data_IF_089287570131
#
_entry.id   IF_089287570131
#
_cell.length_a   1.000
_cell.length_b   1.000
_cell.length_c   1.000
_cell.angle_alpha   90.00
_cell.angle_beta   90.00
_cell.angle_gamma   90.00
#
_symmetry.space_group_name_H-M   'P 1'
#
loop_
_entity.id
_entity.type
_entity.pdbx_description
1 polymer ?
#
# COMPACT_ATOMS: atom_id res chain seq x y z
N UNK A 1 48.35 26.36 26.65
CA UNK A 1 47.73 26.83 26.14
C UNK A 1 46.92 25.33 25.82
N UNK A 2 46.19 24.79 26.21
CA UNK A 2 45.55 23.37 26.32
C UNK A 2 44.06 23.52 25.51
N UNK A 3 44.41 22.89 24.58
CA UNK A 3 43.24 23.01 23.55
C UNK A 3 42.25 21.56 23.81
N UNK A 4 41.15 21.46 24.57
CA UNK A 4 40.26 20.93 25.15
C UNK A 4 39.92 20.35 23.71
N UNK A 5 40.09 19.28 22.91
CA UNK A 5 39.34 18.49 22.22
C UNK A 5 37.91 18.00 22.65
N UNK A 6 37.00 18.76 22.95
CA UNK A 6 35.63 18.11 23.71
C UNK A 6 35.43 17.26 22.06
N UNK A 7 35.46 15.44 22.87
CA UNK A 7 35.05 14.39 22.19
C UNK A 7 33.22 14.94 22.16
N UNK A 8 32.19 15.28 21.47
CA UNK A 8 31.47 15.20 20.90
C UNK A 8 31.14 13.67 21.03
N UNK A 9 30.65 13.20 22.69
CA UNK A 9 30.29 11.59 22.60
C UNK A 9 28.42 12.24 22.25
N UNK A 10 27.88 11.70 21.11
CA UNK A 10 26.81 12.33 20.80
C UNK A 10 25.61 11.19 21.89
N UNK A 11 25.07 11.81 22.62
CA UNK A 11 24.31 10.91 23.50
C UNK A 11 23.51 10.55 22.73
N UNK A 12 22.94 9.38 23.01
CA UNK A 12 21.75 8.53 21.95
C UNK A 12 20.83 9.25 22.08
N UNK A 13 20.32 9.89 21.16
CA UNK A 13 18.70 10.98 21.02
C UNK A 13 18.09 10.07 21.78
N UNK A 14 17.45 10.20 23.19
CA UNK A 14 16.18 9.62 23.79
C UNK A 14 15.21 9.39 22.79
N UNK A 15 14.91 8.51 22.68
CA UNK A 15 13.73 8.01 21.69
C UNK A 15 12.36 9.14 22.30
N UNK A 16 11.74 9.55 21.40
CA UNK A 16 10.22 10.55 22.09
C UNK A 16 9.40 9.31 22.63
N UNK A 17 8.60 10.04 23.88
CA UNK A 17 8.27 9.50 24.54
C UNK A 17 6.63 9.29 24.02
N UNK A 18 6.39 9.92 23.07
CA UNK A 18 5.34 9.28 22.11
C UNK A 18 5.35 7.98 20.79
N UNK A 19 6.53 7.69 20.89
CA UNK A 19 6.88 6.86 19.64
C UNK A 19 6.38 5.21 20.12
N UNK A 20 6.46 4.90 21.25
CA UNK A 20 5.43 3.60 21.49
C UNK A 20 4.38 3.42 21.79
N UNK A 21 3.45 4.59 22.45
CA UNK A 21 1.83 5.06 22.01
C UNK A 21 1.47 4.66 20.99
N UNK A 22 2.44 5.66 19.76
CA UNK A 22 1.31 5.83 18.57
C UNK A 22 1.72 4.65 18.03
N UNK A 23 2.84 4.19 17.97
CA UNK A 23 2.99 2.86 16.90
C UNK A 23 1.80 1.56 17.42
N UNK A 24 1.84 1.70 18.62
CA UNK A 24 0.28 0.79 18.83
C UNK A 24 -0.66 1.37 18.52
N UNK A 25 -1.24 2.73 18.47
CA UNK A 25 -2.32 3.19 18.04
C UNK A 25 -2.46 2.88 16.10
N UNK A 26 -1.44 3.40 15.63
CA UNK A 26 -1.01 3.10 14.27
C UNK A 26 -1.02 1.56 13.67
N UNK A 27 -0.94 0.66 14.65
CA UNK A 27 -0.94 -0.60 14.26
C UNK A 27 -2.36 -1.37 14.50
N UNK A 28 -3.09 -0.81 15.94
CA UNK A 28 -4.85 -1.16 15.88
C UNK A 28 -5.35 -0.27 14.71
N UNK A 29 -5.21 1.07 13.93
CA UNK A 29 -5.75 1.22 13.65
C UNK A 29 -5.64 0.71 12.15
N UNK A 30 -4.66 0.45 11.85
CA UNK A 30 -4.22 -0.04 10.75
C UNK A 30 -4.85 -1.77 10.57
N UNK A 31 -5.10 -2.47 11.34
CA UNK A 31 -6.16 -3.72 11.71
C UNK A 31 -7.10 -3.59 11.51
N UNK A 32 -7.73 -2.14 12.04
CA UNK A 32 -8.93 -1.92 12.14
C UNK A 32 -9.51 -1.55 10.56
N UNK A 33 -8.38 -0.60 10.20
CA UNK A 33 -8.67 -0.27 8.53
C UNK A 33 -8.60 -1.80 7.58
N UNK A 34 -7.50 -2.98 7.88
CA UNK A 34 -7.37 -4.03 6.94
C UNK A 34 -8.95 -4.44 7.49
N UNK A 35 -9.68 -4.56 8.15
CA UNK A 35 -10.84 -5.76 8.28
C UNK A 35 -11.99 -4.32 7.42
N UNK A 36 -12.18 -3.47 7.94
CA UNK A 36 -12.66 -2.56 7.15
C UNK A 36 -12.63 -2.29 5.61
N UNK A 37 -11.74 -2.28 5.18
CA UNK A 37 -11.41 -2.76 3.85
C UNK A 37 -11.70 -3.69 3.79
N UNK A 38 -11.27 -5.06 3.89
CA UNK A 38 -11.55 -6.34 3.60
C UNK A 38 -12.76 -6.82 3.22
N UNK A 39 -13.48 -6.64 4.17
CA UNK A 39 -15.21 -6.70 4.96
C UNK A 39 -15.74 -5.93 3.45
N UNK A 40 -15.53 -5.02 3.07
CA UNK A 40 -16.08 -4.07 1.91
C UNK A 40 -15.60 -4.61 -0.06
N UNK A 41 -14.73 -4.41 0.31
CA UNK A 41 -14.27 -5.45 -0.97
C UNK A 41 -14.43 -6.58 -1.80
N UNK A 42 -14.97 -7.30 -0.82
CA UNK A 42 -15.43 -8.77 -0.81
C UNK A 42 -16.77 -8.91 -1.24
N UNK A 43 -17.00 -7.91 -1.71
CA UNK A 43 -18.98 -8.01 -2.04
C UNK A 43 -19.30 -6.73 -2.87
N UNK A 44 -17.98 -5.53 -2.99
CA UNK A 44 -18.03 -4.32 -3.80
C UNK A 44 -19.05 -4.32 -5.23
N UNK A 45 -17.88 -5.10 -6.04
CA UNK A 45 -18.58 -5.89 -7.54
C UNK A 45 -19.71 -6.03 -7.62
N UNK A 46 -20.27 -7.32 -6.41
CA UNK A 46 -21.58 -7.81 -6.29
C UNK A 46 -22.71 -6.52 -6.46
N UNK A 47 -22.51 -5.97 -5.37
CA UNK A 47 -23.75 -4.75 -5.19
C UNK A 47 -23.50 -3.84 -6.54
N UNK A 48 -22.35 -3.29 -7.46
CA UNK A 48 -22.46 -2.55 -8.46
C UNK A 48 -23.04 -3.76 -9.37
N UNK A 49 -23.20 -4.85 -9.79
CA UNK A 49 -23.80 -5.51 -10.60
C UNK A 49 -25.23 -5.54 -10.26
N UNK A 50 -25.84 -6.13 -9.05
CA UNK A 50 -27.05 -5.77 -8.34
C UNK A 50 -27.83 -4.59 -8.88
N UNK A 51 -27.05 -3.22 -8.38
CA UNK A 51 -27.65 -1.88 -8.84
C UNK A 51 -27.91 -1.66 -10.37
N UNK A 52 -26.83 -1.84 -11.24
CA UNK A 52 -26.52 -1.63 -12.48
C UNK A 52 -27.25 -2.52 -13.35
N UNK A 53 -27.56 -3.67 -12.73
CA UNK A 53 -27.87 -4.73 -13.62
C UNK A 53 -26.91 -4.94 -14.92
N UNK A 54 -25.76 -5.24 -14.53
CA UNK A 54 -24.69 -4.99 -15.50
C UNK A 54 -23.45 -5.80 -15.07
N UNK A 55 -23.03 -6.70 -15.18
CA UNK A 55 -21.52 -7.63 -15.01
C UNK A 55 -20.42 -6.28 -15.70
N UNK A 56 -20.79 -5.79 -16.54
CA UNK A 56 -19.47 -5.07 -17.26
C UNK A 56 -19.37 -3.56 -16.47
N UNK A 57 -20.49 -3.06 -15.48
CA UNK A 57 -20.24 -1.92 -14.60
C UNK A 57 -19.76 -2.62 -13.49
N UNK A 58 -19.93 -4.04 -12.83
CA UNK A 58 -19.27 -4.47 -11.82
C UNK A 58 -17.80 -3.96 -12.07
N UNK A 59 -17.25 -4.20 -12.72
CA UNK A 59 -15.59 -4.21 -12.94
C UNK A 59 -14.93 -2.97 -12.79
N UNK A 60 -16.11 -2.08 -12.56
CA UNK A 60 -15.98 -0.36 -12.21
C UNK A 60 -15.64 -0.35 -11.00
N UNK A 61 -16.34 -1.33 -9.71
CA UNK A 61 -16.51 -0.95 -8.38
C UNK A 61 -14.37 -0.82 -7.87
N UNK A 62 -13.93 -1.80 -8.42
CA UNK A 62 -12.48 -1.66 -7.80
C UNK A 62 -12.08 -0.60 -8.06
N UNK A 63 -12.35 -0.29 -10.17
CA UNK A 63 -11.27 1.17 -10.37
C UNK A 63 -12.26 2.50 -9.62
N UNK A 64 -12.93 2.47 -9.21
CA UNK A 64 -13.68 3.92 -8.48
C UNK A 64 -12.84 3.61 -6.96
N UNK A 65 -12.60 2.64 -6.63
CA UNK A 65 -11.96 2.90 -4.73
C UNK A 65 -10.67 3.41 -4.73
N UNK A 66 -10.07 2.23 -6.08
CA UNK A 66 -8.50 2.47 -6.33
C UNK A 66 -8.13 3.81 -6.50
N UNK A 67 -8.60 4.51 -7.81
CA UNK A 67 -9.18 6.45 -8.39
C UNK A 67 -9.24 7.10 -7.14
N UNK A 68 -10.01 6.72 -6.20
CA UNK A 68 -10.67 6.92 -4.97
C UNK A 68 -9.24 7.73 -4.28
N UNK A 69 -8.74 6.15 -3.81
CA UNK A 69 -7.25 6.21 -3.11
C UNK A 69 -6.14 6.83 -3.55
N UNK A 70 -5.90 7.37 -5.21
CA UNK A 70 -5.05 7.70 -5.34
C UNK A 70 -5.39 9.64 -6.04
N UNK A 71 -6.47 10.26 -5.94
CA UNK A 71 -6.67 10.98 -5.55
C UNK A 71 -6.87 11.48 -4.87
N UNK A 72 -6.96 10.75 -3.62
CA UNK A 72 -7.38 12.01 -2.03
C UNK A 72 -5.53 11.42 -1.28
N UNK A 73 -4.77 10.68 -1.95
CA UNK A 73 -3.59 10.13 -1.28
C UNK A 73 -2.84 11.42 -0.85
N UNK A 74 -2.68 12.54 -2.32
CA UNK A 74 -1.81 13.98 -2.20
C UNK A 74 -2.66 14.85 -1.56
N UNK A 75 -3.68 14.77 -1.32
CA UNK A 75 -4.62 16.02 -0.38
C UNK A 75 -4.10 15.77 0.82
N UNK A 76 -4.46 14.09 1.40
CA UNK A 76 -4.20 13.78 3.02
C UNK A 76 -2.57 14.12 3.07
N UNK A 77 -1.84 13.98 1.99
CA UNK A 77 -0.52 14.43 2.51
C UNK A 77 -0.19 15.18 2.83
N UNK A 78 -0.36 16.65 2.07
CA UNK A 78 -0.29 17.91 2.19
C UNK A 78 -1.04 18.19 3.69
N UNK A 79 -2.27 17.55 3.83
CA UNK A 79 -3.21 17.64 5.38
C UNK A 79 -1.92 17.32 6.18
N UNK A 80 -1.30 16.38 6.28
CA UNK A 80 -0.70 15.48 7.23
C UNK A 80 0.76 17.08 7.44
N UNK A 81 1.42 16.84 6.38
CA UNK A 81 2.45 17.90 5.95
C UNK A 81 1.94 19.42 6.94
N UNK A 82 0.77 20.18 6.65
CA UNK A 82 0.27 20.98 6.98
C UNK A 82 -0.28 21.28 8.88
N UNK A 83 -1.42 20.08 8.76
CA UNK A 83 -1.73 20.23 10.23
C UNK A 83 -1.54 18.69 10.94
N UNK A 84 -0.61 18.13 10.78
CA UNK A 84 0.18 16.81 11.14
C UNK A 84 -0.89 15.55 10.94
N UNK A 85 -0.02 14.06 11.09
CA UNK A 85 -0.11 13.31 10.71
C UNK A 85 -1.90 12.26 11.58
N UNK A 86 -1.95 13.02 12.71
CA UNK A 86 -2.66 12.88 13.23
C UNK A 86 -4.58 12.89 12.74
N UNK A 87 -4.39 14.28 12.02
CA UNK A 87 -5.44 14.99 11.44
C UNK A 87 -5.80 14.23 10.01
N UNK A 88 -4.39 14.18 9.18
CA UNK A 88 -4.82 13.58 8.01
C UNK A 88 -5.12 12.33 8.07
N UNK A 89 -4.91 11.11 8.90
CA UNK A 89 -4.99 9.96 9.05
C UNK A 89 -6.63 9.76 9.54
N UNK A 90 -6.81 10.48 10.27
CA UNK A 90 -8.05 10.44 11.28
C UNK A 90 -9.21 11.00 10.17
N UNK A 91 -9.05 12.11 9.28
CA UNK A 91 -9.50 12.54 7.67
C UNK A 91 -10.14 11.92 6.97
N UNK A 92 -8.73 10.79 6.68
CA UNK A 92 -9.14 9.91 6.07
C UNK A 92 -9.93 8.12 5.53
N UNK A 93 -9.88 7.90 7.57
CA UNK A 93 -10.45 7.28 7.88
C UNK A 93 -12.20 7.69 7.92
N UNK A 94 -11.81 8.51 8.61
CA UNK A 94 -13.60 9.44 8.47
C UNK A 94 -14.11 9.61 6.89
N UNK A 95 -13.86 10.19 6.42
CA UNK A 95 -13.95 9.85 5.04
C UNK A 95 -14.56 8.58 4.02
N UNK A 96 -13.53 7.30 4.44
CA UNK A 96 -13.77 6.20 4.10
C UNK A 96 -14.25 5.37 5.00
N UNK A 97 -15.27 5.90 6.02
CA UNK A 97 -16.37 5.53 6.90
C UNK A 97 -17.81 6.00 6.53
N UNK A 98 -17.20 7.57 6.13
CA UNK A 98 -18.21 7.93 5.23
C UNK A 98 -19.00 7.57 4.05
N UNK A 99 -17.85 7.38 3.01
CA UNK A 99 -17.89 6.78 1.63
C UNK A 99 -18.88 4.70 1.93
N UNK A 100 -18.28 4.48 3.13
CA UNK A 100 -19.11 3.25 3.61
C UNK A 100 -20.90 3.40 3.77
N UNK A 101 -21.24 4.52 4.19
CA UNK A 101 -22.09 4.94 4.60
C UNK A 101 -23.19 5.58 3.14
N UNK A 102 -22.29 5.76 2.18
CA UNK A 102 -22.71 6.50 0.68
C UNK A 102 -23.12 4.81 0.24
N UNK A 103 -22.40 4.03 0.17
CA UNK A 103 -22.60 2.72 -0.37
C UNK A 103 -23.80 2.14 0.03
N UNK A 104 -23.91 2.20 1.05
CA UNK A 104 -25.43 1.66 2.01
C UNK A 104 -26.33 2.54 1.58
N UNK A 105 -26.56 4.06 1.27
CA UNK A 105 -27.75 4.52 0.64
C UNK A 105 -27.80 4.33 -0.43
N UNK A 106 -26.79 4.09 -1.23
CA UNK A 106 -26.54 3.98 -2.66
C UNK A 106 -27.34 2.86 -3.06
N UNK A 107 -26.77 1.50 -2.66
CA UNK A 107 -27.47 0.57 -2.76
C UNK A 107 -29.47 0.64 -2.25
N UNK A 108 -29.57 0.54 -1.23
CA UNK A 108 -31.20 1.20 -0.54
C UNK A 108 -31.77 1.82 -1.54
N UNK A 109 -31.48 3.16 -1.83
CA UNK A 109 -31.75 4.25 -3.17
C UNK A 109 -31.91 3.64 -4.42
N UNK A 110 -30.73 2.59 -4.98
CA UNK A 110 -30.91 2.05 -6.16
C UNK A 110 -30.46 2.82 -7.11
N UNK A 111 -29.00 4.27 -6.47
CA UNK A 111 -28.43 5.21 -7.44
C UNK A 111 -27.47 4.91 -7.43
N UNK A 112 -26.83 3.95 -8.81
CA UNK A 112 -25.54 4.19 -9.14
C UNK A 112 -24.30 5.31 -8.86
N UNK A 113 -24.86 6.39 -8.82
CA UNK A 113 -24.09 7.57 -9.07
C UNK A 113 -23.74 8.00 -7.70
N UNK A 114 -24.20 7.52 -6.45
CA UNK A 114 -24.04 7.59 -5.09
C UNK A 114 -23.37 6.48 -4.42
N UNK A 115 -23.79 5.29 -5.24
CA UNK A 115 -22.81 3.98 -5.06
C UNK A 115 -21.31 4.20 -5.35
N UNK A 116 -21.23 4.70 -6.45
CA UNK A 116 -19.75 4.71 -7.21
C UNK A 116 -19.16 5.69 -6.14
N UNK A 117 -19.89 6.78 -5.82
CA UNK A 117 -19.16 8.44 -5.25
C UNK A 117 -18.82 7.31 -3.79
N UNK A 118 -19.63 6.89 -2.97
CA UNK A 118 -19.26 5.80 -2.08
C UNK A 118 -17.98 5.00 -2.43
N UNK A 119 -18.36 4.21 -3.48
CA UNK A 119 -16.47 3.42 -3.53
C UNK A 119 -15.72 4.21 -3.25
N UNK A 120 -15.40 5.77 -4.10
CA UNK A 120 -14.26 6.74 -4.61
C UNK A 120 -14.46 7.03 -2.84
N UNK A 121 -14.96 7.53 -2.13
CA UNK A 121 -14.61 8.05 -1.14
C UNK A 121 -14.10 6.73 -0.40
N UNK A 122 -14.34 5.33 0.31
CA UNK A 122 -14.23 4.11 0.44
C UNK A 122 -12.49 3.94 0.54
N UNK A 123 -12.24 4.55 -0.89
CA UNK A 123 -10.78 4.62 -1.21
C UNK A 123 -10.05 5.68 0.08
N UNK A 124 -10.15 6.45 0.19
CA UNK A 124 -9.85 7.45 1.07
C UNK A 124 -9.03 6.26 2.59
N UNK A 125 -10.03 5.75 3.18
CA UNK A 125 -9.60 4.83 4.14
C UNK A 125 -7.75 3.73 3.78
N UNK A 126 -8.14 3.09 1.85
CA UNK A 126 -7.45 2.64 2.04
C UNK A 126 -5.66 3.65 1.65
N UNK A 127 -6.03 4.89 1.31
CA UNK A 127 -4.43 5.66 1.08
C UNK A 127 -4.50 6.28 2.55
N UNK A 128 -5.21 6.23 3.62
CA UNK A 128 -4.71 6.82 4.94
C UNK A 128 -3.68 5.35 5.28
N UNK A 129 -4.68 4.38 5.37
CA UNK A 129 -4.14 2.77 5.61
C UNK A 129 -2.47 3.08 4.79
N UNK A 130 -2.22 3.34 3.61
CA UNK A 130 -0.92 3.28 2.98
C UNK A 130 -0.08 4.71 4.01
N UNK A 131 -0.73 5.51 4.46
CA UNK A 131 0.33 6.94 4.87
C UNK A 131 0.62 6.23 6.29
N UNK A 132 -0.53 5.47 7.18
CA UNK A 132 0.02 4.80 7.97
C UNK A 132 1.53 4.70 8.36
N UNK A 133 1.98 3.92 7.68
CA UNK A 133 3.56 3.18 7.47
C UNK A 133 4.22 4.19 7.39
N UNK A 134 4.34 5.51 7.15
CA UNK A 134 5.39 6.09 7.07
C UNK A 134 4.81 7.22 8.32
N UNK A 135 3.86 6.87 8.86
CA UNK A 135 3.35 7.84 10.41
C UNK A 135 4.47 7.15 11.12
N UNK A 136 4.81 6.22 11.14
CA UNK A 136 5.19 4.73 12.22
C UNK A 136 6.71 5.51 12.06
N UNK A 137 7.82 5.81 11.14
CA UNK A 137 8.39 6.59 10.78
C UNK A 137 8.83 7.55 11.31
N UNK A 138 8.30 8.37 11.26
CA UNK A 138 8.46 10.03 12.01
C UNK A 138 9.07 10.05 13.06
N UNK A 139 8.63 9.31 14.23
CA UNK A 139 9.52 9.40 15.52
C UNK A 139 10.51 7.91 16.04
N UNK A 140 10.55 6.82 14.84
CA UNK A 140 11.15 6.50 14.86
C UNK A 140 12.57 6.84 14.74
N UNK A 141 13.39 5.62 15.71
CA UNK A 141 14.82 6.07 15.30
C UNK A 141 15.22 5.81 13.86
N UNK A 142 16.38 6.17 13.85
CA UNK A 142 16.72 5.83 11.85
C UNK A 142 17.00 4.65 11.50
N UNK A 143 17.96 3.61 12.46
CA UNK A 143 17.51 2.42 12.42
C UNK A 143 17.03 1.39 12.69
N UNK A 144 15.59 1.87 12.64
CA UNK A 144 14.66 1.14 12.92
C UNK A 144 13.33 1.65 12.56
N UNK A 145 13.70 2.06 11.40
CA UNK A 145 12.14 2.94 10.45
C UNK A 145 11.76 2.14 9.67
N UNK A 146 12.04 1.14 9.30
CA UNK A 146 11.80 0.22 8.32
C UNK A 146 11.25 -0.86 8.80
N UNK A 147 11.44 -1.29 10.07
CA UNK A 147 10.81 -2.05 11.05
C UNK A 147 9.46 -1.67 11.45
N UNK A 148 9.51 -0.32 12.12
CA UNK A 148 8.36 0.44 12.43
C UNK A 148 7.38 0.50 11.43
N UNK A 149 7.72 0.79 10.44
CA UNK A 149 6.93 0.64 9.13
C UNK A 149 6.25 -0.82 8.69
N UNK A 150 7.55 -1.80 9.22
CA UNK A 150 6.75 -3.42 9.03
C UNK A 150 5.65 -3.70 9.66
N UNK A 151 5.98 -3.36 10.86
CA UNK A 151 4.90 -3.69 12.45
C UNK A 151 2.79 -2.91 11.91
N UNK A 152 3.47 -2.24 11.58
CA UNK A 152 2.06 -1.15 10.57
C UNK A 152 1.70 -1.90 9.68
N UNK A 153 2.90 -2.20 8.62
CA UNK A 153 1.97 -2.64 7.79
C UNK A 153 1.96 -4.75 8.13
N UNK A 154 1.91 -5.02 8.69
CA UNK A 154 2.04 -6.34 9.65
C UNK A 154 0.74 -6.32 9.79
N UNK A 155 0.14 -5.21 10.63
CA UNK A 155 -1.38 -5.20 11.67
C UNK A 155 -2.48 -5.12 10.27
N UNK A 156 -1.78 -4.99 9.19
CA UNK A 156 -3.08 -5.52 7.95
C UNK A 156 -3.34 -7.03 7.60
N UNK A 157 -2.66 -7.49 8.11
CA UNK A 157 -2.41 -8.95 7.72
C UNK A 157 -3.49 -9.38 8.95
N UNK A 158 -3.62 -9.28 9.60
CA UNK A 158 -4.81 -9.44 10.75
C UNK A 158 -6.27 -9.18 9.96
N UNK A 159 -6.31 -7.85 9.97
CA UNK A 159 -7.64 -7.54 9.47
C UNK A 159 -7.84 -8.04 7.85
N UNK A 160 -6.39 -8.41 7.43
CA UNK A 160 -7.64 -8.31 6.10
C UNK A 160 -7.77 -9.95 5.69
N UNK A 161 -7.37 -10.84 6.35
CA UNK A 161 -7.74 -12.10 6.63
C UNK A 161 -8.91 -12.25 7.52
N UNK A 162 -9.36 -11.68 8.55
CA UNK A 162 -10.01 -11.56 9.21
C UNK A 162 -11.72 -11.08 8.30
N UNK A 163 -11.55 -9.79 7.63
CA UNK A 163 -12.59 -8.85 6.89
C UNK A 163 -13.14 -9.82 5.92
N UNK A 164 -12.86 -10.87 5.36
CA UNK A 164 -13.77 -11.98 4.42
C UNK A 164 -14.79 -12.37 5.01
N UNK A 165 -14.16 -13.06 6.43
CA UNK A 165 -15.32 -13.95 7.38
C UNK A 165 -16.25 -13.26 7.61
N UNK A 166 -16.17 -11.71 7.91
CA UNK A 166 -17.34 -10.70 8.36
C UNK A 166 -18.21 -10.79 7.17
N UNK A 167 -18.08 -11.19 5.94
CA UNK A 167 -19.34 -11.19 4.60
C UNK A 167 -20.54 -11.97 5.44
N UNK A 168 -20.50 -13.13 5.89
CA UNK A 168 -21.29 -14.02 6.27
C UNK A 168 -22.73 -13.18 7.51
N UNK A 169 -21.91 -12.95 8.72
CA UNK A 169 -22.49 -12.13 9.59
C UNK A 169 -22.44 -10.93 9.80
N UNK A 170 -22.03 -10.02 8.61
CA UNK A 170 -22.86 -8.85 7.88
C UNK A 170 -24.10 -9.24 7.29
N UNK A 171 -24.01 -10.30 6.69
CA UNK A 171 -25.09 -10.47 5.99
C UNK A 171 -26.47 -10.90 6.52
N UNK A 172 -26.12 -11.21 7.57
CA UNK A 172 -27.37 -11.81 8.97
C UNK A 172 -28.34 -10.42 9.48
N UNK A 173 -26.55 -9.77 10.26
CA UNK A 173 -26.62 -8.46 10.50
C UNK A 173 -27.59 -7.68 9.45
N UNK A 174 -27.27 -7.80 8.56
CA UNK A 174 -28.19 -6.61 7.13
C UNK A 174 -29.15 -6.79 7.49
N UNK A 175 -29.78 -7.80 7.54
CA UNK A 175 -31.38 -8.78 7.20
C UNK A 175 -31.86 -8.58 8.63
N UNK A 176 -31.40 -8.58 9.66
CA UNK A 176 -31.90 -8.18 11.06
C UNK A 176 -32.32 -6.71 10.94
N UNK A 177 -31.64 -5.93 10.18
CA UNK A 177 -31.88 -4.46 10.47
C UNK A 177 -32.56 -3.86 9.19
N UNK A 178 -33.28 -4.88 8.19
CA UNK A 178 -34.24 -4.62 7.46
C UNK A 178 -33.39 -3.86 6.24
N UNK A 179 -32.16 -4.20 5.90
CA UNK A 179 -31.37 -3.83 4.90
C UNK A 179 -31.03 -5.15 3.85
N UNK A 180 -30.17 -4.18 2.58
CA UNK A 180 -29.98 -5.58 1.64
C UNK A 180 -28.92 -6.51 2.42
N UNK A 181 -29.08 -8.18 1.90
CA UNK A 181 -28.39 -8.55 2.95
C UNK A 181 -26.72 -8.15 2.10
N UNK A 182 -26.61 -8.15 1.37
CA UNK A 182 -25.10 -7.74 0.61
C UNK A 182 -24.47 -6.19 1.21
N UNK A 183 -24.96 -4.98 1.55
CA UNK A 183 -24.57 -4.03 2.51
C UNK A 183 -24.19 -4.57 3.87
N UNK A 184 -24.71 -5.46 4.24
CA UNK A 184 -23.93 -5.95 5.96
C UNK A 184 -23.00 -6.02 6.28
N UNK A 185 -21.93 -6.25 5.27
CA UNK A 185 -20.43 -6.22 5.42
C UNK A 185 -19.93 -5.29 5.41
N UNK A 186 -20.23 -4.32 5.01
CA UNK A 186 -19.95 -2.66 5.49
C UNK A 186 -20.41 -2.20 6.76
N UNK A 187 -21.54 -2.57 7.09
CA UNK A 187 -21.45 -2.19 8.73
C UNK A 187 -20.30 -2.02 9.22
N UNK A 188 -19.66 -3.76 9.29
CA UNK A 188 -18.45 -3.49 9.98
C UNK A 188 -17.13 -2.75 9.86
N UNK A 189 -17.12 -2.21 8.10
CA UNK A 189 -16.09 -1.68 7.65
C UNK A 189 -16.50 0.24 8.13
N UNK A 190 -17.75 0.76 8.48
CA UNK A 190 -17.93 1.69 9.23
C UNK A 190 -17.83 1.78 10.90
N UNK A 191 -17.68 0.90 10.97
CA UNK A 191 -17.91 0.77 12.55
C UNK A 191 -16.26 0.57 13.13
N UNK A 192 -15.15 -0.30 11.63
CA UNK A 192 -14.08 0.06 12.08
C UNK A 192 -13.60 0.63 11.71
N UNK A 193 -13.63 2.01 10.49
CA UNK A 193 -13.38 3.48 10.15
C UNK A 193 -13.72 4.16 11.35
N UNK A 194 -15.09 3.89 11.70
CA UNK A 194 -15.24 5.13 12.93
C UNK A 194 -13.72 4.69 14.10
N UNK A 195 -13.92 3.64 14.54
CA UNK A 195 -12.89 3.08 15.82
C UNK A 195 -11.23 3.74 15.31
N UNK A 196 -11.18 3.34 13.95
CA UNK A 196 -9.47 3.85 13.66
C UNK A 196 -9.72 5.09 13.26
N UNK A 197 -10.69 6.44 12.88
CA UNK A 197 -10.88 7.85 13.44
C UNK A 197 -10.38 8.18 14.70
N UNK A 198 -11.06 7.39 15.46
CA UNK A 198 -11.20 8.01 16.91
C UNK A 198 -9.96 7.58 17.29
N UNK A 199 -9.09 5.93 17.66
CA UNK A 199 -7.75 5.42 17.77
C UNK A 199 -6.78 6.62 17.10
N UNK A 200 -7.14 7.05 15.76
CA UNK A 200 -5.33 8.05 15.15
C UNK A 200 -5.86 10.05 15.66
N UNK A 201 -6.94 9.93 16.12
CA UNK A 201 -6.94 11.14 17.01
C UNK A 201 -6.70 11.60 17.94
N UNK A 202 -6.46 10.05 18.44
CA UNK A 202 -6.35 9.92 20.24
C UNK A 202 -4.38 10.22 20.14
N UNK A 203 -3.88 10.30 18.85
CA UNK A 203 -3.07 10.05 19.07
C UNK A 203 -2.06 11.26 19.28
N UNK A 204 -0.77 10.97 20.38
CA UNK A 204 0.22 12.14 21.25
C UNK A 204 0.87 12.90 19.98
N UNK A 205 0.75 14.61 20.25
CA UNK A 205 1.34 14.95 19.67
C UNK A 205 2.89 14.86 19.79
N UNK A 206 4.12 14.92 19.04
CA UNK A 206 4.86 14.85 19.11
C UNK A 206 5.94 16.00 19.92
N UNK A 207 6.91 15.46 20.94
CA UNK A 207 6.84 16.46 21.94
C UNK A 207 8.05 17.59 21.16
N UNK A 208 8.89 17.31 20.61
CA UNK A 208 9.73 18.03 19.53
C UNK A 208 8.98 18.12 18.53
N UNK A 209 8.76 19.10 17.82
CA UNK A 209 7.88 19.59 16.28
C UNK A 209 9.25 18.80 15.68
N UNK A 210 8.36 18.20 14.71
CA UNK A 210 9.13 17.56 13.72
C UNK A 210 10.07 17.86 12.71
N UNK A 211 9.68 19.11 12.94
CA UNK A 211 10.33 20.45 11.79
C UNK A 211 9.97 21.51 12.26
N UNK A 212 11.09 21.91 13.76
CA UNK A 212 11.19 23.20 13.96
C UNK A 212 12.56 24.38 13.39
N UNK A 213 11.96 24.48 12.36
CA UNK A 213 12.81 25.38 11.51
C UNK A 213 12.79 26.84 11.17
N UNK A 214 12.05 27.10 12.33
CA UNK A 214 11.06 28.69 12.03
C UNK A 214 10.56 29.10 10.87
N UNK A 215 10.50 28.55 9.87
CA UNK A 215 10.22 28.39 8.82
C UNK A 215 8.93 28.36 8.10
N UNK A 216 8.12 28.86 7.35
CA UNK A 216 6.64 28.80 7.01
C UNK A 216 6.77 27.42 6.24
N UNK A 217 5.71 26.74 6.84
CA UNK A 217 5.51 25.65 6.09
C UNK A 217 4.96 25.80 4.36
N UNK A 218 6.19 25.40 3.76
CA UNK A 218 6.06 25.45 2.02
C UNK A 218 5.15 24.98 1.70
N UNK A 219 4.37 24.70 0.70
CA UNK A 219 3.28 24.60 0.19
C UNK A 219 3.73 23.86 -0.82
N UNK A 220 4.59 22.32 -1.16
CA UNK A 220 5.14 21.82 -1.99
C UNK A 220 3.88 21.06 -2.83
N UNK A 221 4.30 21.29 -4.14
CA UNK A 221 3.26 20.82 -5.24
C UNK A 221 4.03 19.32 -5.82
N UNK A 222 2.76 18.63 -6.59
CA UNK A 222 3.26 17.33 -7.25
C UNK A 222 4.12 17.21 -8.01
N UNK A 223 4.33 18.35 -8.86
CA UNK A 223 5.47 18.81 -10.16
C UNK A 223 6.80 19.17 -9.59
N UNK A 224 7.16 19.59 -7.99
CA UNK A 224 8.14 19.78 -6.76
C UNK A 224 8.74 18.71 -6.70
N UNK A 225 7.32 18.07 -6.28
CA UNK A 225 8.01 16.57 -5.82
C UNK A 225 8.19 15.58 -6.95
N UNK A 226 7.93 15.56 -8.16
CA UNK A 226 8.49 14.72 -9.67
C UNK A 226 9.74 15.44 -9.65
N UNK A 227 10.03 16.89 -9.87
CA UNK A 227 11.63 17.10 -10.05
C UNK A 227 12.25 17.05 -9.38
N UNK A 228 11.87 16.87 -7.94
CA UNK A 228 13.02 16.55 -6.93
C UNK A 228 13.68 14.85 -6.99
N UNK A 229 12.24 14.20 -7.38
CA UNK A 229 12.68 12.95 -7.83
C UNK A 229 13.86 12.80 -9.12
N UNK A 230 13.51 12.87 -10.17
CA UNK A 230 13.86 13.21 -11.27
C UNK A 230 15.41 13.81 -11.01
N UNK A 231 15.88 14.68 -10.15
CA UNK A 231 17.01 15.08 -10.21
C UNK A 231 18.05 14.77 -9.14
N UNK A 232 16.51 13.45 -8.00
CA UNK A 232 18.05 12.57 -7.56
C UNK A 232 17.72 10.77 -8.02
N UNK A 233 18.71 10.59 -8.24
CA UNK A 233 18.55 8.96 -9.24
C UNK A 233 17.67 8.27 -8.07
N UNK A 234 18.10 8.36 -7.02
CA UNK A 234 18.01 7.46 -5.58
C UNK A 234 16.87 6.86 -5.09
N UNK A 235 16.30 9.14 -5.19
CA UNK A 235 14.98 9.12 -4.67
C UNK A 235 14.06 8.54 -5.98
N UNK A 236 14.38 8.59 -7.07
CA UNK A 236 13.56 8.15 -8.26
C UNK A 236 13.40 6.78 -8.26
N UNK A 237 14.45 6.48 -7.92
CA UNK A 237 14.91 4.21 -7.78
C UNK A 237 13.38 3.89 -6.71
N UNK A 238 13.66 4.29 -5.65
CA UNK A 238 12.56 4.32 -4.48
C UNK A 238 11.14 4.54 -5.06
N UNK A 239 10.80 5.53 -5.77
CA UNK A 239 9.47 5.81 -5.74
C UNK A 239 9.12 4.86 -7.17
N UNK A 240 10.03 4.36 -8.13
CA UNK A 240 9.48 3.58 -9.28
C UNK A 240 9.33 2.79 -8.83
N UNK A 241 10.12 2.15 -7.40
CA UNK A 241 10.21 0.60 -7.31
C UNK A 241 8.81 0.26 -6.08
N UNK A 242 8.00 1.82 -5.57
CA UNK A 242 6.69 1.55 -4.95
C UNK A 242 6.03 1.20 -6.13
N UNK A 243 5.88 1.91 -7.18
CA UNK A 243 4.94 2.24 -7.91
C UNK A 243 4.71 0.98 -8.89
N UNK A 244 5.94 0.35 -9.36
CA UNK A 244 6.35 -0.60 -10.56
C UNK A 244 5.64 -1.91 -9.37
N UNK A 245 6.19 -1.79 -8.39
CA UNK A 245 6.08 -2.97 -7.32
C UNK A 245 4.72 -3.23 -7.08
N UNK A 246 4.10 -2.44 -6.85
CA UNK A 246 2.55 -2.43 -7.02
C UNK A 246 1.67 -2.79 -8.57
N UNK A 247 2.28 -1.91 -9.67
CA UNK A 247 1.78 -2.14 -10.85
C UNK A 247 1.83 -3.90 -11.17
N UNK A 248 2.97 -4.77 -10.81
CA UNK A 248 3.10 -6.07 -11.55
C UNK A 248 2.63 -7.17 -10.72
N UNK A 249 2.51 -6.29 -8.98
CA UNK A 249 1.72 -7.63 -8.30
C UNK A 249 0.24 -7.38 -8.61
N UNK A 250 -0.22 -6.22 -8.80
CA UNK A 250 -2.19 -5.64 -9.19
C UNK A 250 -2.54 -6.43 -10.32
N UNK A 251 -1.82 -6.58 -11.33
CA UNK A 251 -1.88 -6.97 -12.81
C UNK A 251 -2.39 -8.60 -12.39
N UNK A 252 -1.22 -9.66 -11.93
CA UNK A 252 -1.27 -10.60 -11.68
C UNK A 252 -2.31 -11.12 -10.90
N UNK A 253 -2.33 -10.86 -9.52
CA UNK A 253 -3.25 -10.93 -8.52
C UNK A 253 -4.60 -10.57 -8.77
N UNK A 254 -4.88 -9.53 -9.93
CA UNK A 254 -6.28 -9.28 -10.06
C UNK A 254 -7.05 -10.25 -11.26
N UNK A 255 -5.86 -11.00 -11.88
CA UNK A 255 -7.00 -11.62 -12.98
C UNK A 255 -6.40 -13.14 -12.63
N UNK A 256 -5.40 -13.83 -11.37
CA UNK A 256 -5.44 -15.00 -10.79
C UNK A 256 -6.67 -15.75 -10.72
N UNK A 257 -7.55 -15.32 -10.10
CA UNK A 257 -9.42 -15.89 -9.54
C UNK A 257 -9.97 -16.36 -10.94
N UNK A 258 -10.24 -14.93 -12.25
CA UNK A 258 -10.54 -15.53 -13.31
C UNK A 258 -9.68 -16.79 -14.33
N UNK A 259 -8.20 -16.62 -14.16
CA UNK A 259 -7.31 -17.76 -14.76
C UNK A 259 -7.44 -19.13 -14.06
N UNK A 260 -7.67 -19.48 -13.24
CA UNK A 260 -7.93 -20.16 -12.07
C UNK A 260 -9.71 -21.11 -12.45
N UNK A 261 -10.61 -19.90 -12.72
CA UNK A 261 -12.05 -20.34 -12.71
C UNK A 261 -12.60 -20.62 -14.21
N UNK A 262 -11.41 -20.62 -15.19
CA UNK A 262 -11.22 -21.02 -16.52
C UNK A 262 -10.63 -21.94 -16.48
N UNK A 263 -10.00 -22.70 -15.22
CA UNK A 263 -9.28 -24.09 -15.62
C UNK A 263 -10.20 -24.97 -14.22
N UNK A 264 -11.61 -24.60 -14.18
CA UNK A 264 -12.55 -25.63 -13.65
C UNK A 264 -12.36 -25.41 -11.92
N UNK A 265 -11.04 -24.52 -11.09
CA UNK A 265 -10.63 -24.07 -9.94
C UNK A 265 -12.04 -23.85 -9.08
N UNK A 266 -12.61 -24.66 -8.16
CA UNK A 266 -13.23 -23.77 -7.11
C UNK A 266 -12.90 -22.67 -6.34
N UNK A 267 -13.79 -22.07 -6.18
CA UNK A 267 -13.70 -20.60 -5.16
C UNK A 267 -13.04 -20.77 -4.02
N UNK A 268 -12.87 -22.28 -3.22
CA UNK A 268 -12.14 -22.55 -2.40
C UNK A 268 -10.43 -22.21 -2.81
N UNK A 269 -10.72 -23.09 -3.87
CA UNK A 269 -9.15 -23.33 -3.65
C UNK A 269 -8.34 -21.45 -4.03
N UNK A 270 -9.22 -20.82 -5.33
CA UNK A 270 -8.78 -19.63 -5.08
C UNK A 270 -8.86 -18.63 -3.76
N UNK A 271 -9.59 -19.18 -2.66
CA UNK A 271 -9.64 -18.39 -1.74
C UNK A 271 -8.38 -19.02 -0.99
N UNK A 272 -7.70 -20.27 -0.63
CA UNK A 272 -6.22 -20.40 -0.52
C UNK A 272 -5.37 -19.69 -0.76
N UNK A 273 -5.09 -19.80 -2.64
CA UNK A 273 -4.15 -18.81 -3.11
C UNK A 273 -4.05 -17.56 -2.93
N UNK A 274 -5.50 -16.45 -2.70
CA UNK A 274 -5.04 -15.39 -2.32
C UNK A 274 -5.13 -15.33 -1.29
N UNK A 275 -4.84 -15.90 0.07
CA UNK A 275 -4.76 -15.55 1.30
C UNK A 275 -3.13 -16.34 1.35
N UNK A 276 -2.50 -17.31 0.63
CA UNK A 276 -1.01 -17.21 0.28
C UNK A 276 -0.58 -15.78 0.06
N UNK A 277 -1.12 -15.45 -0.79
CA UNK A 277 -0.29 -13.99 -1.41
C UNK A 277 -0.65 -12.88 -0.76
N UNK A 278 -1.59 -12.88 -0.06
CA UNK A 278 -1.94 -11.76 1.34
C UNK A 278 -0.63 -12.28 2.27
N UNK A 279 -0.36 -13.29 2.89
CA UNK A 279 0.53 -13.76 3.77
C UNK A 279 1.94 -13.12 3.41
N UNK A 280 1.69 -13.50 2.11
CA UNK A 280 3.27 -12.88 1.45
C UNK A 280 3.71 -11.56 1.25
N UNK A 281 2.33 -10.67 1.18
CA UNK A 281 2.51 -9.25 1.12
C UNK A 281 2.29 -8.52 2.71
N UNK A 282 2.39 -9.04 3.57
CA UNK A 282 2.08 -8.49 5.00
C UNK A 282 2.45 -9.46 6.14
N UNK A 283 2.34 -10.77 5.53
CA UNK A 283 2.88 -11.81 6.81
C UNK A 283 4.47 -11.94 7.15
N UNK A 284 5.37 -11.70 6.10
CA UNK A 284 6.90 -11.73 6.05
C UNK A 284 7.13 -10.01 6.70
N UNK A 285 6.06 -9.19 5.95
CA UNK A 285 6.86 -7.88 5.75
C UNK A 285 7.95 -7.31 7.23
N UNK A 286 7.49 -7.69 8.62
CA UNK A 286 8.60 -7.35 9.75
C UNK A 286 10.36 -8.01 9.45
N UNK A 287 10.24 -9.61 8.72
CA UNK A 287 11.70 -9.61 8.33
C UNK A 287 12.10 -8.92 7.07
N UNK A 288 11.33 -8.58 6.51
CA UNK A 288 11.36 -7.71 5.29
C UNK A 288 11.86 -6.24 5.63
N UNK A 289 11.01 -5.83 6.53
CA UNK A 289 11.55 -4.37 7.58
C UNK A 289 12.81 -4.62 7.84
N UNK A 290 13.32 -5.28 9.02
CA UNK A 290 14.45 -6.13 9.34
C UNK A 290 15.53 -5.62 8.32
N UNK A 291 15.84 -6.51 7.47
CA UNK A 291 16.48 -6.85 6.12
C UNK A 291 16.69 -5.31 5.54
N UNK A 292 15.85 -4.65 5.55
CA UNK A 292 15.86 -2.99 5.20
C UNK A 292 17.06 -2.47 5.97
N UNK A 293 16.39 -2.40 7.47
CA UNK A 293 17.35 -1.99 8.24
C UNK A 293 18.77 -2.38 8.59
N UNK A 294 18.97 -3.80 8.27
CA UNK A 294 20.28 -4.56 8.45
C UNK A 294 21.21 -4.64 7.19
N UNK A 295 20.68 -4.72 6.16
CA UNK A 295 21.21 -4.61 4.82
C UNK A 295 21.00 -3.40 3.42
N UNK A 296 20.38 -2.53 3.96
CA UNK A 296 20.00 -1.12 3.27
C UNK A 296 18.45 -1.76 2.44
N UNK A 297 18.15 -0.76 2.31
CA UNK A 297 16.89 -0.42 1.19
C UNK A 297 16.98 -0.61 -0.24
N UNK A 298 18.25 -0.34 -1.25
CA UNK A 298 18.66 -0.60 -2.33
C UNK A 298 18.78 -2.28 -2.23
N UNK A 299 19.22 -2.74 -1.76
CA UNK A 299 19.53 -4.20 -1.64
C UNK A 299 18.73 -5.13 -1.71
N UNK A 300 17.27 -4.66 -1.18
CA UNK A 300 16.44 -5.25 -0.56
C UNK A 300 15.11 -5.65 -1.83
N UNK A 301 15.33 -3.89 -2.15
CA UNK A 301 14.41 -3.66 -3.88
C UNK A 301 15.11 -4.81 -4.52
N UNK A 302 16.36 -5.01 -5.12
CA UNK A 302 16.99 -5.81 -5.68
C UNK A 302 16.80 -7.52 -5.61
N UNK A 303 16.53 -7.69 -4.17
CA UNK A 303 16.34 -8.90 -3.87
C UNK A 303 14.35 -9.27 -4.04
N UNK A 304 14.25 -8.22 -4.00
CA UNK A 304 12.51 -7.90 -4.30
C UNK A 304 12.03 -7.94 -6.10
N UNK A 305 12.89 -7.57 -6.89
CA UNK A 305 13.08 -7.81 -8.30
C UNK A 305 13.14 -9.07 -8.63
N UNK A 306 14.39 -9.77 -7.52
CA UNK A 306 14.83 -11.08 -8.45
C UNK A 306 13.58 -12.33 -7.54
N UNK A 307 13.07 -11.64 -6.43
CA UNK A 307 11.79 -12.66 -6.35
C UNK A 307 10.50 -12.35 -7.11
N UNK A 308 10.34 -11.14 -7.85
CA UNK A 308 9.41 -11.10 -8.41
C UNK A 308 9.45 -12.08 -10.26
N UNK A 309 11.18 -11.68 -11.02
CA UNK A 309 11.27 -12.88 -11.48
C UNK A 309 11.23 -14.33 -11.65
N UNK A 310 11.35 -14.60 -9.80
CA UNK A 310 10.85 -16.19 -9.86
C UNK A 310 9.16 -16.59 -9.85
N UNK A 311 8.52 -15.01 -9.43
CA UNK A 311 7.08 -15.66 -9.57
C UNK A 311 6.58 -15.36 -10.64
N UNK A 312 7.21 -14.48 -11.87
CA UNK A 312 6.69 -14.65 -13.02
C UNK A 312 6.88 -15.71 -13.84
N UNK A 313 8.26 -16.49 -13.67
CA UNK A 313 8.54 -17.62 -14.24
C UNK A 313 7.80 -18.85 -13.69
N UNK A 314 7.48 -18.94 -12.59
CA UNK A 314 6.40 -19.89 -12.10
C UNK A 314 5.37 -20.07 -12.49
N UNK A 315 4.61 -18.39 -12.51
CA UNK A 315 3.41 -17.99 -13.14
C UNK A 315 3.04 -18.18 -14.75
N UNK A 316 4.03 -17.99 -15.61
CA UNK A 316 4.21 -18.75 -16.68
C UNK A 316 4.43 -20.46 -17.06
N UNK A 317 4.99 -20.77 -16.38
CA UNK A 317 4.86 -22.28 -16.38
C UNK A 317 3.74 -22.87 -15.88
N UNK A 318 3.02 -22.51 -14.50
CA UNK A 318 1.61 -22.75 -14.64
C UNK A 318 0.71 -22.41 -15.64
N UNK A 319 0.92 -21.53 -16.09
CA UNK A 319 0.23 -20.82 -17.23
C UNK A 319 0.27 -21.49 -18.85
N UNK A 320 1.64 -22.22 -19.25
CA UNK A 320 1.41 -23.11 -20.39
C UNK A 320 1.51 -24.40 -19.97
N UNK A 321 1.11 -25.10 -18.76
CA UNK A 321 1.02 -26.52 -18.71
C UNK A 321 -0.23 -26.75 -18.12
N UNK A 322 -0.55 -27.61 -17.21
CA UNK A 322 -2.47 -27.61 -16.62
C UNK A 322 -1.93 -27.14 -15.62
N UNK A 323 -3.00 -26.25 -14.93
CA UNK A 323 -2.73 -25.25 -14.18
C UNK A 323 -2.71 -25.88 -12.58
N UNK A 324 -1.96 -25.99 -11.52
CA UNK A 324 -1.80 -26.72 -10.53
C UNK A 324 -1.54 -25.47 -9.18
N UNK A 325 -2.24 -25.73 -8.42
CA UNK A 325 -2.08 -25.34 -7.03
C UNK A 325 -0.76 -25.25 -6.43
N UNK A 326 0.13 -26.32 -6.85
CA UNK A 326 1.28 -26.87 -6.40
C UNK A 326 2.67 -25.46 -6.97
N UNK A 327 2.21 -24.89 -7.75
CA UNK A 327 2.96 -23.71 -8.66
C UNK A 327 2.13 -22.33 -8.47
N UNK A 328 0.65 -22.45 -8.36
CA UNK A 328 -0.41 -20.70 -8.49
C UNK A 328 0.12 -20.18 -6.71
N UNK A 329 0.31 -21.20 -5.89
CA UNK A 329 0.02 -21.15 -4.25
C UNK A 329 1.88 -20.35 -3.97
N UNK A 330 2.79 -21.00 -4.41
CA UNK A 330 4.22 -20.49 -4.34
C UNK A 330 4.48 -19.27 -5.36
N UNK A 331 3.57 -19.39 -6.93
CA UNK A 331 3.63 -18.18 -7.54
C UNK A 331 3.36 -16.58 -7.01
N UNK A 332 2.23 -16.63 -6.32
CA UNK A 332 1.41 -15.71 -6.04
C UNK A 332 1.89 -15.22 -4.60
N UNK A 333 2.53 -16.61 -3.77
CA UNK A 333 3.41 -16.02 -2.02
C UNK A 333 4.57 -14.96 -2.32
N UNK A 334 5.09 -15.67 -3.39
CA UNK A 334 6.57 -14.92 -3.82
C UNK A 334 5.96 -13.57 -4.79
N UNK A 335 5.24 -13.35 -5.29
CA UNK A 335 4.88 -12.21 -5.94
C UNK A 335 4.38 -11.33 -4.70
N UNK A 336 3.31 -12.43 -3.31
CA UNK A 336 3.83 -10.88 -2.12
C UNK A 336 4.26 -11.05 -1.37
N UNK A 337 5.71 -11.85 -1.18
CA UNK A 337 6.92 -11.21 -0.96
C UNK A 337 7.47 -9.98 -1.71
N UNK A 338 7.92 -9.88 -2.45
CA UNK A 338 8.48 -9.29 -3.77
C UNK A 338 7.61 -7.96 -3.70
N UNK A 339 6.22 -7.80 -3.55
CA UNK A 339 5.70 -6.88 -3.61
C UNK A 339 6.12 -6.09 -2.23
N UNK A 340 6.64 -7.21 -0.90
CA UNK A 340 6.42 -6.37 0.06
C UNK A 340 7.91 -5.61 0.76
N UNK A 341 9.05 -6.32 -0.09
CA UNK A 341 10.06 -5.91 -0.40
C UNK A 341 10.48 -4.41 -1.28
N UNK A 342 9.91 -4.19 -2.52
CA UNK A 342 9.62 -3.26 -3.12
C UNK A 342 9.12 -1.85 -2.36
N UNK A 343 7.60 -2.29 -1.40
CA UNK A 343 7.21 -1.18 -0.94
C UNK A 343 7.62 -0.63 0.11
N UNK A 344 8.20 -1.50 1.13
CA UNK A 344 9.08 -1.26 2.84
C UNK A 344 10.06 -0.93 2.37
N UNK A 345 11.19 -1.32 0.89
CA UNK A 345 12.25 -0.49 0.87
C UNK A 345 12.25 0.72 0.12
N UNK A 346 11.36 0.60 -0.96
CA UNK A 346 11.01 1.62 -1.47
C UNK A 346 10.73 2.86 -0.89
N UNK A 347 9.76 2.70 -0.28
CA UNK A 347 9.26 3.57 1.02
C UNK A 347 10.20 4.12 2.29
N UNK A 348 10.91 3.50 2.56
CA UNK A 348 11.98 3.34 3.16
C UNK A 348 13.44 4.53 2.28
N UNK A 349 13.51 4.01 1.38
CA UNK A 349 14.80 4.97 0.56
C UNK A 349 14.08 6.22 0.38
N UNK A 350 13.03 6.72 -0.36
CA UNK A 350 12.24 7.70 -0.44
C UNK A 350 12.20 8.68 0.46
N UNK A 351 12.25 7.90 1.88
CA UNK A 351 11.68 8.59 3.06
C UNK A 351 13.28 9.40 3.62
N UNK A 352 14.34 7.96 3.49
CA UNK A 352 16.00 8.90 3.59
C UNK A 352 16.29 9.56 2.59
N UNK A 353 16.14 9.94 1.42
CA UNK A 353 16.84 10.53 0.38
C UNK A 353 16.26 11.78 0.13
N UNK A 354 14.92 12.17 0.95
CA UNK A 354 14.61 13.35 0.96
C UNK A 354 14.60 14.57 1.83
N UNK A 355 14.75 15.84 1.99
CA UNK A 355 14.66 16.63 2.80
C UNK A 355 13.32 16.89 3.38
N UNK A 356 13.69 16.79 4.83
CA UNK A 356 12.69 16.88 6.10
C UNK A 356 11.36 17.39 5.15
N UNK A 357 11.42 19.05 4.67
CA UNK A 357 10.08 19.42 4.43
C UNK A 357 9.26 19.18 3.19
N UNK A 358 10.31 18.48 2.31
CA UNK A 358 9.62 17.52 1.43
C UNK A 358 8.90 16.48 1.18
N UNK A 359 9.45 15.83 2.65
CA UNK A 359 9.02 14.09 2.80
C UNK A 359 7.81 14.24 2.95
N UNK A 360 6.68 14.38 3.74
CA UNK A 360 5.42 14.42 4.10
C UNK A 360 4.60 14.69 1.89
N UNK A 361 5.10 15.27 1.38
CA UNK A 361 4.10 16.18 0.50
C UNK A 361 4.99 14.73 -1.11
N UNK A 362 6.27 14.61 -0.65
CA UNK A 362 6.69 13.33 -1.34
C UNK A 362 5.82 11.90 -1.22
N UNK A 363 5.93 11.44 -0.24
CA UNK A 363 5.22 10.42 0.40
C UNK A 363 3.60 10.66 -0.14
N UNK A 364 2.93 11.34 -0.32
CA UNK A 364 1.83 11.64 -1.10
C UNK A 364 2.01 11.71 -2.26
N UNK A 365 2.86 12.00 -3.25
CA UNK A 365 2.79 12.04 -5.00
C UNK A 365 3.30 10.36 -5.04
N UNK A 366 3.87 9.58 -3.82
CA UNK A 366 4.50 8.34 -4.39
C UNK A 366 3.05 7.16 -4.39
N UNK A 367 2.30 7.63 -3.45
CA UNK A 367 0.76 6.75 -2.70
C UNK A 367 0.20 6.91 -4.10
N UNK A 368 0.07 8.57 -4.52
CA UNK A 368 -0.72 9.14 -5.53
C UNK A 368 -0.64 8.34 -6.72
N UNK A 369 0.86 8.47 -7.66
CA UNK A 369 1.26 7.49 -8.67
C UNK A 369 1.19 6.11 -8.37
N UNK A 370 1.32 5.08 -7.11
CA UNK A 370 1.37 4.04 -7.08
C UNK A 370 -0.18 3.55 -7.35
N UNK A 371 -1.20 4.27 -6.84
CA UNK A 371 -2.80 3.86 -6.75
C UNK A 371 -3.26 4.45 -8.78
N UNK A 372 -2.89 5.44 -9.33
CA UNK A 372 -2.75 5.31 -10.77
C UNK A 372 -2.38 4.33 -11.73
N UNK A 373 -0.73 4.09 -11.11
CA UNK A 373 -0.38 3.08 -11.76
C UNK A 373 -1.31 1.79 -11.78
N UNK A 374 -1.50 1.05 -10.45
CA UNK A 374 -2.87 0.34 -10.49
C UNK A 374 -3.76 0.05 -11.39
N UNK A 375 -4.04 1.59 -11.26
CA UNK A 375 -5.71 1.80 -12.30
C UNK A 375 -5.20 1.25 -13.04
N UNK A 376 -4.23 2.16 -13.82
CA UNK A 376 -3.66 1.55 -15.35
C UNK A 376 -3.08 0.49 -16.13
N UNK A 377 -2.81 -0.30 -15.13
CA UNK A 377 -2.36 -1.52 -15.39
C UNK A 377 -3.26 -2.34 -15.46
N UNK A 378 -4.09 -2.24 -14.41
CA UNK A 378 -5.55 -3.55 -14.50
C UNK A 378 -6.68 -3.06 -15.67
N UNK A 379 -6.77 -1.67 -15.76
CA UNK A 379 -7.47 -1.81 -16.72
C UNK A 379 -7.00 -2.51 -18.59
N UNK A 380 -5.59 -2.74 -18.74
CA UNK A 380 -5.20 -3.62 -19.73
C UNK A 380 -5.09 -4.61 -19.45
N UNK A 381 -5.28 -5.14 -18.06
CA UNK A 381 -5.01 -6.66 -17.57
C UNK A 381 -5.60 -7.58 -18.32
N UNK A 382 -7.38 -7.27 -18.60
CA UNK A 382 -8.51 -7.89 -18.74
C UNK A 382 -8.34 -8.23 -20.44
N UNK A 383 -7.96 -7.11 -21.17
CA UNK A 383 -7.76 -7.27 -22.84
C UNK A 383 -6.71 -8.35 -22.70
N UNK A 384 -5.20 -8.34 -21.88
CA UNK A 384 -3.93 -8.94 -22.14
C UNK A 384 -4.60 -10.21 -21.94
N UNK A 385 -5.69 -10.34 -21.18
CA UNK A 385 -5.81 -11.89 -20.35
C UNK A 385 -6.06 -12.87 -21.50
N UNK A 386 -7.36 -11.98 -22.24
CA UNK A 386 -8.10 -12.79 -23.22
C UNK A 386 -7.89 -12.73 -24.55
N UNK A 387 -6.76 -11.68 -24.78
CA UNK A 387 -5.59 -11.91 -25.71
C UNK A 387 -4.66 -13.30 -25.82
N UNK A 388 -4.18 -13.44 -24.81
CA UNK A 388 -2.59 -13.94 -24.41
C UNK A 388 -2.70 -15.00 -23.10
N UNK A 389 -3.87 -15.28 -22.52
CA UNK A 389 -4.05 -15.84 -21.23
C UNK A 389 -2.81 -15.32 -20.05
N UNK A 390 -2.93 -16.05 -19.00
CA UNK A 390 -2.45 -15.71 -17.93
C UNK A 390 -0.42 -15.95 -18.23
N UNK A 391 0.21 -16.34 -19.56
CA UNK A 391 1.22 -15.75 -19.53
C UNK A 391 1.11 -14.59 -20.42
N UNK A 392 0.71 -13.67 -20.50
CA UNK A 392 0.29 -12.61 -21.54
C UNK A 392 0.31 -11.44 -19.90
N UNK A 393 -0.39 -11.86 -18.68
CA UNK A 393 -0.09 -11.49 -17.42
C UNK A 393 1.28 -11.04 -16.84
N UNK A 394 1.62 -11.95 -17.01
CA UNK A 394 2.93 -12.02 -16.05
C UNK A 394 4.05 -11.92 -17.46
N UNK A 395 4.10 -11.87 -18.66
CA UNK A 395 4.80 -10.88 -19.43
C UNK A 395 4.61 -9.75 -19.14
N UNK A 396 3.53 -9.02 -19.15
CA UNK A 396 3.19 -7.86 -19.17
C UNK A 396 3.93 -7.44 -17.89
N UNK A 397 3.93 -8.23 -16.63
CA UNK A 397 4.31 -7.88 -15.59
C UNK A 397 6.05 -7.32 -15.50
N UNK A 398 6.46 -8.67 -16.43
CA UNK A 398 7.77 -8.51 -16.61
C UNK A 398 7.96 -7.30 -17.48
N UNK A 399 7.22 -6.89 -18.16
CA UNK A 399 7.88 -5.32 -19.05
C UNK A 399 7.63 -4.11 -17.93
N UNK A 400 6.58 -4.29 -17.10
CA UNK A 400 6.86 -3.36 -15.97
C UNK A 400 8.51 -3.58 -14.94
N UNK A 401 9.07 -4.87 -14.60
CA UNK A 401 9.95 -4.72 -14.07
C UNK A 401 11.10 -4.22 -14.78
N UNK A 402 11.10 -4.10 -16.08
CA UNK A 402 11.85 -3.56 -16.93
C UNK A 402 12.27 -2.18 -16.33
N UNK A 403 11.07 -1.43 -16.21
CA UNK A 403 10.94 0.30 -15.96
C UNK A 403 11.87 0.28 -14.53
N UNK A 404 11.59 -0.58 -13.82
CA UNK A 404 12.53 -0.77 -12.89
C UNK A 404 13.61 -0.91 -12.08
N UNK A 405 14.26 -1.83 -13.49
CA UNK A 405 15.86 -2.08 -13.80
C UNK A 405 16.53 -0.86 -14.55
N UNK A 406 15.69 0.03 -15.22
CA UNK A 406 16.38 0.65 -15.65
C UNK A 406 16.46 1.68 -14.79
N UNK A 407 15.60 2.17 -14.05
CA UNK A 407 15.62 3.07 -12.86
C UNK A 407 16.83 2.82 -11.50
N UNK A 408 17.09 1.32 -11.37
CA UNK A 408 17.82 0.92 -10.59
C UNK A 408 19.58 1.35 -11.45
N UNK A 409 19.40 0.38 -13.11
CA UNK A 409 20.88 1.44 -13.82
C UNK A 409 21.07 2.56 -13.23
N UNK A 410 20.17 3.42 -13.76
CA UNK A 410 20.24 5.08 -13.46
C UNK A 410 21.08 5.67 -12.01
N UNK A 411 20.65 4.96 -11.18
CA UNK A 411 20.69 5.42 -9.80
C UNK A 411 22.37 5.06 -9.48
N UNK A 412 22.69 3.37 -10.07
CA UNK A 412 23.79 3.11 -9.89
C UNK A 412 25.12 4.11 -10.07
N UNK A 413 24.72 4.43 -11.86
CA UNK A 413 25.18 5.09 -12.43
C UNK A 413 25.48 6.77 -11.90
N UNK A 414 24.98 7.24 -11.27
CA UNK A 414 25.08 8.31 -10.41
C UNK A 414 26.17 8.36 -10.07
N UNK A 415 26.81 10.16 -10.47
CA UNK A 415 28.23 10.44 -9.98
C UNK A 415 28.26 10.51 -8.15
N UNK A 416 27.41 10.58 -7.50
CA UNK A 416 27.20 10.77 -6.05
C UNK A 416 27.83 9.14 -5.86
N UNK A 417 26.93 8.17 -6.06
CA UNK A 417 27.11 6.62 -5.93
C UNK A 417 29.01 6.14 -6.44
N UNK A 418 29.18 6.92 -7.29
CA UNK A 418 30.50 6.40 -8.06
C UNK A 418 31.47 7.09 -7.28
N UNK A 419 31.46 8.15 -6.59
CA UNK A 419 32.21 8.71 -5.94
C UNK A 419 32.12 8.05 -4.52
N UNK A 420 31.40 7.45 -4.20
CA UNK A 420 31.82 7.02 -2.14
C UNK A 420 32.15 5.25 -2.76
N UNK A 421 31.67 4.72 -3.92
CA UNK A 421 32.21 3.17 -4.09
C UNK A 421 34.17 3.45 -4.31
N UNK A 422 34.48 4.62 -4.83
CA UNK A 422 36.07 4.89 -4.65
C UNK A 422 36.36 5.77 -3.89
N UNK A 423 36.15 6.24 -3.03
CA UNK A 423 36.52 6.44 -1.54
C UNK A 423 36.21 5.73 -0.29
N UNK A 424 35.17 4.41 -0.55
CA UNK A 424 35.57 3.12 0.53
C UNK A 424 35.24 1.63 0.07
N UNK A 425 36.54 1.39 -0.82
CA UNK A 425 36.72 0.16 -1.89
C UNK A 425 36.19 -1.23 -1.14
N UNK A 426 36.48 -1.62 0.21
CA UNK A 426 36.43 -1.89 1.54
C UNK A 426 34.88 -1.89 2.38
N UNK A 427 33.93 -1.84 1.86
CA UNK A 427 32.74 -2.12 2.83
C UNK A 427 31.80 -2.56 1.65
#
# INVERSE_FOLDING_TARGET
MTNQMALDTAVPSAVDPAYRPNQWRLAVAQLLSGVGIASGVAVGAVLVEEVSGSTSVAGFAQTATVLGAGLLAFPLSRLAHSRGRRTALGLGFALGGLGAVFILLGVQTRQLAVLFLGLALFGSATASGLQSRYAATDLAPPEMRARAMSIVVWATTVGSVAGPQLSAPGAALGRSLGLNHLVGPYLFSVASFVLATLITLSMKKPQRPLHDTGTPRRNVSIAECLRVAWNHPMTLFGMVAVITGQMMMTSVMVMTPLHMYHHDMGLELVGIVISSHILGMYGLSPVVGWAVDKIGPQKVIYIGMAIFLAAFAVGIMDAIGQSHLVRLIPALTLLGVAWSCTMLAGSALVTSTVDPEIRVPMQGTVDTFMNFGAAVITAFAGAVLAWQGFVGINLMATLVLVVLLLSAVRANLSPAVVRSVQEHPER
#
